data_IF_726855130764
#
_entry.id   IF_726855130764
#
_cell.length_a   1.000
_cell.length_b   1.000
_cell.length_c   1.000
_cell.angle_alpha   90.00
_cell.angle_beta   90.00
_cell.angle_gamma   90.00
#
_symmetry.space_group_name_H-M   'P 1'
#
loop_
_entity.id
_entity.type
_entity.pdbx_description
1 polymer ?
#
# COMPACT_ATOMS: atom_id res chain seq x y z
N UNK A 1 -15.90 -7.13 -33.99
CA UNK A 1 -16.46 -8.48 -33.60
C UNK A 1 -16.05 -8.17 -32.01
N UNK A 2 -17.07 -8.58 -31.40
CA UNK A 2 -17.37 -8.77 -29.91
C UNK A 2 -16.25 -9.78 -29.32
N UNK A 3 -15.61 -9.03 -28.35
CA UNK A 3 -15.45 -10.23 -27.24
C UNK A 3 -16.43 -10.70 -26.04
N UNK A 4 -17.21 -11.11 -26.49
CA UNK A 4 -18.24 -11.61 -26.04
C UNK A 4 -17.27 -12.02 -24.74
N UNK A 5 -17.97 -12.50 -22.72
CA UNK A 5 -17.64 -12.81 -21.92
C UNK A 5 -17.31 -12.22 -21.02
N UNK A 6 -16.47 -11.61 -21.25
CA UNK A 6 -16.26 -10.58 -19.54
C UNK A 6 -16.37 -9.40 -19.93
N UNK A 7 -17.33 -8.66 -18.81
CA UNK A 7 -17.94 -7.65 -18.06
C UNK A 7 -16.47 -6.89 -17.54
N UNK A 8 -15.56 -6.53 -18.33
CA UNK A 8 -14.47 -5.43 -17.91
C UNK A 8 -14.92 -4.03 -18.41
N UNK A 9 -15.15 -3.16 -17.26
CA UNK A 9 -14.98 -1.28 -17.46
C UNK A 9 -13.75 -1.59 -17.25
N UNK A 10 -12.85 -0.41 -17.86
CA UNK A 10 -11.87 0.60 -17.67
C UNK A 10 -12.90 1.74 -16.52
N UNK A 11 -11.70 1.97 -15.21
CA UNK A 11 -12.10 2.99 -14.31
C UNK A 11 -11.86 4.22 -15.57
N UNK A 12 -12.78 5.12 -14.56
CA UNK A 12 -12.12 6.56 -15.08
C UNK A 12 -11.42 7.24 -14.23
N UNK A 13 -11.08 6.47 -13.06
CA UNK A 13 -9.96 7.48 -12.33
C UNK A 13 -10.44 8.36 -11.71
N UNK A 14 -11.30 8.98 -11.80
CA UNK A 14 -12.53 10.13 -10.84
C UNK A 14 -12.66 9.67 -9.71
N UNK A 15 -13.06 8.64 -8.79
CA UNK A 15 -13.71 8.38 -7.71
C UNK A 15 -12.63 8.34 -6.91
N UNK A 16 -12.83 7.88 -5.85
CA UNK A 16 -12.27 8.10 -4.13
C UNK A 16 -10.70 6.97 -4.81
N UNK A 17 -9.47 7.69 -4.26
CA UNK A 17 -8.40 7.08 -4.61
C UNK A 17 -7.83 6.63 -3.06
N UNK A 18 -7.82 5.09 -2.89
CA UNK A 18 -6.98 4.10 -1.97
C UNK A 18 -5.83 3.21 -2.19
N UNK A 19 -5.00 3.60 -1.07
CA UNK A 19 -3.71 3.43 -1.55
C UNK A 19 -3.51 2.16 -0.33
N UNK A 20 -2.83 0.89 0.13
CA UNK A 20 -1.78 0.49 0.75
C UNK A 20 -0.57 -0.27 0.44
N UNK A 21 0.51 0.61 1.00
CA UNK A 21 1.99 0.31 0.79
C UNK A 21 2.17 -0.67 2.33
N UNK A 22 3.72 -1.39 1.88
CA UNK A 22 3.47 -1.70 2.60
C UNK A 22 5.43 -2.28 2.40
N UNK A 23 6.42 -1.99 3.61
CA UNK A 23 7.32 -2.45 3.50
C UNK A 23 7.94 -2.57 4.71
N UNK A 24 9.10 -4.12 4.16
CA UNK A 24 9.31 -4.83 5.15
C UNK A 24 11.26 -4.41 5.07
N UNK A 25 11.43 -4.40 5.82
CA UNK A 25 12.83 -4.65 6.12
C UNK A 25 13.52 -5.55 7.07
N UNK A 26 12.83 -6.62 7.44
CA UNK A 26 12.92 -7.48 8.78
C UNK A 26 14.33 -7.33 9.13
N UNK A 27 14.05 -5.84 10.29
CA UNK A 27 15.21 -5.70 11.11
C UNK A 27 15.47 -7.06 12.21
N UNK A 28 16.46 -7.00 12.46
CA UNK A 28 17.71 -7.73 13.43
C UNK A 28 17.17 -9.51 13.07
N UNK A 29 17.00 -9.88 11.82
CA UNK A 29 16.93 -11.07 11.23
C UNK A 29 17.50 -11.44 10.39
N UNK A 30 17.85 -12.47 10.00
CA UNK A 30 18.63 -13.23 8.90
C UNK A 30 17.96 -12.72 7.57
N UNK A 31 18.50 -11.58 6.63
CA UNK A 31 17.69 -11.50 5.20
C UNK A 31 17.24 -10.20 5.67
N UNK A 32 17.64 -9.17 6.88
CA UNK A 32 17.76 -8.24 6.64
C UNK A 32 17.62 -7.27 5.14
N UNK A 33 16.75 -6.14 5.19
CA UNK A 33 16.61 -5.50 3.50
C UNK A 33 17.18 -4.11 4.31
N UNK A 34 17.85 -3.29 3.44
CA UNK A 34 17.46 -1.44 3.35
C UNK A 34 17.23 -1.24 2.05
N UNK A 35 15.91 -0.40 2.66
CA UNK A 35 15.14 0.99 2.03
C UNK A 35 14.06 0.05 1.47
N UNK A 36 12.92 -0.65 1.92
CA UNK A 36 11.58 -0.73 1.74
C UNK A 36 10.68 0.01 2.17
N UNK A 37 11.52 0.98 3.56
CA UNK A 37 10.63 1.75 3.80
C UNK A 37 10.62 3.10 3.70
N UNK A 38 12.03 3.21 3.12
CA UNK A 38 12.45 4.94 2.02
C UNK A 38 11.38 4.38 0.72
N UNK A 39 11.42 3.50 0.01
CA UNK A 39 10.65 2.98 -1.19
C UNK A 39 8.54 3.53 -0.94
N UNK A 40 8.26 2.94 0.42
CA UNK A 40 7.06 3.85 1.19
C UNK A 40 6.49 5.02 1.22
N UNK A 41 7.93 5.97 1.78
CA UNK A 41 7.89 7.23 2.02
C UNK A 41 7.53 7.65 0.93
N UNK A 42 8.41 7.49 -0.22
CA UNK A 42 8.78 7.63 -1.98
C UNK A 42 7.33 7.93 -2.65
N UNK A 43 6.57 6.63 -2.47
CA UNK A 43 5.74 6.18 -2.69
C UNK A 43 4.01 7.03 -2.32
N UNK A 44 4.52 7.53 -0.97
CA UNK A 44 3.08 8.19 -0.20
C UNK A 44 3.30 9.46 -0.29
N UNK A 45 4.84 9.75 -0.43
CA UNK A 45 4.72 11.40 -1.21
C UNK A 45 4.46 11.64 -2.54
N UNK A 46 5.01 10.80 -3.32
CA UNK A 46 4.46 10.48 -4.92
C UNK A 46 2.90 10.67 -4.94
N UNK A 47 2.10 9.72 -4.06
CA UNK A 47 1.00 9.88 -4.46
C UNK A 47 -0.36 10.53 -3.99
N UNK A 48 0.28 11.14 -2.69
CA UNK A 48 -0.19 12.42 -2.18
C UNK A 48 0.04 14.14 -3.24
N UNK A 49 1.43 14.11 -3.44
CA UNK A 49 1.73 15.03 -4.12
C UNK A 49 1.01 15.54 -5.49
N UNK A 50 0.94 13.93 -6.11
CA UNK A 50 1.44 13.94 -7.62
C UNK A 50 -0.46 13.44 -8.52
N UNK A 51 -1.22 12.48 -7.38
CA UNK A 51 -2.28 11.59 -7.66
C UNK A 51 -3.34 12.03 -6.78
N UNK A 52 -3.04 12.97 -6.18
CA UNK A 52 -4.15 13.21 -4.85
C UNK A 52 -4.68 12.36 -4.19
N UNK A 53 -4.09 11.30 -3.93
CA UNK A 53 -4.40 10.67 -2.74
C UNK A 53 -4.60 10.92 -1.26
N UNK A 54 -5.58 11.19 -0.73
CA UNK A 54 -5.62 11.55 0.66
C UNK A 54 -4.81 10.77 1.71
N UNK A 55 -4.50 11.02 2.50
CA UNK A 55 -3.18 10.38 3.76
C UNK A 55 -4.37 9.51 4.66
N UNK A 56 -5.48 10.25 4.72
CA UNK A 56 -6.78 9.32 5.42
C UNK A 56 -7.05 8.24 4.54
N UNK A 57 -6.95 8.17 3.45
CA UNK A 57 -7.57 6.84 2.57
C UNK A 57 -6.16 6.27 1.93
N UNK A 58 -5.08 6.10 2.95
CA UNK A 58 -4.09 5.56 2.98
C UNK A 58 -3.56 4.42 3.98
N UNK A 59 -3.37 3.32 4.14
CA UNK A 59 -3.08 2.09 4.80
C UNK A 59 -1.55 1.91 4.54
N UNK A 60 -0.52 2.35 5.84
CA UNK A 60 1.02 2.37 5.40
C UNK A 60 1.26 1.20 6.65
N UNK A 61 1.51 0.05 5.76
CA UNK A 61 2.10 -1.12 7.13
C UNK A 61 4.09 -0.89 6.86
N UNK A 62 4.56 -0.52 8.26
CA UNK A 62 6.67 -0.77 8.05
C UNK A 62 6.96 -1.18 9.45
N UNK A 63 7.78 -2.21 9.42
CA UNK A 63 8.53 -2.73 10.48
C UNK A 63 9.18 -1.91 11.52
N UNK A 64 9.59 -0.36 11.37
CA UNK A 64 10.21 0.58 11.60
C UNK A 64 9.29 1.21 12.77
N UNK A 65 7.44 1.09 12.70
CA UNK A 65 6.63 1.10 13.38
C UNK A 65 6.54 0.90 14.96
N UNK A 66 6.49 1.57 15.63
CA UNK A 66 6.11 1.00 17.27
C UNK A 66 5.07 0.69 17.48
N UNK A 67 3.54 1.27 16.66
CA UNK A 67 2.05 0.47 16.63
C UNK A 67 2.02 -0.55 16.31
N UNK A 68 1.42 -1.61 17.12
CA UNK A 68 1.58 -3.17 16.26
C UNK A 68 0.51 -3.12 15.53
N UNK A 69 -0.77 -2.06 15.23
CA UNK A 69 -1.46 -1.79 14.32
C UNK A 69 -0.65 -1.56 12.90
N UNK A 70 0.13 -0.98 13.12
CA UNK A 70 1.35 -0.18 12.25
C UNK A 70 2.43 -1.54 11.36
N UNK A 71 2.41 -2.31 12.08
CA UNK A 71 3.40 -3.58 11.81
C UNK A 71 3.06 -4.46 10.80
N UNK A 72 3.91 -4.76 9.56
CA UNK A 72 3.69 -5.78 8.25
C UNK A 72 3.25 -7.29 8.41
N UNK A 73 2.57 -6.99 9.83
CA UNK A 73 2.07 -8.66 10.47
C UNK A 73 1.17 -9.38 9.61
N UNK A 74 1.02 -10.24 8.95
CA UNK A 74 0.49 -11.05 8.54
C UNK A 74 -1.25 -10.85 9.10
N UNK A 75 -1.85 -10.60 9.69
CA UNK A 75 -3.21 -10.39 10.21
C UNK A 75 -3.66 -9.07 9.46
N UNK A 76 -2.23 -8.42 9.62
CA UNK A 76 -2.41 -6.63 9.42
C UNK A 76 -2.50 -6.29 7.99
N UNK A 77 -1.48 -7.65 6.87
CA UNK A 77 -1.68 -7.12 5.91
C UNK A 77 -3.01 -7.77 5.16
N UNK A 78 -3.43 -8.80 5.66
CA UNK A 78 -4.46 -9.32 5.21
C UNK A 78 -6.11 -7.90 5.54
N UNK A 79 -5.89 -8.05 7.19
CA UNK A 79 -7.04 -6.91 7.54
C UNK A 79 -6.91 -5.87 6.31
N UNK A 80 -5.64 -5.14 5.99
CA UNK A 80 -5.18 -3.95 5.04
C UNK A 80 -5.77 -4.19 3.51
N UNK A 81 -5.96 -5.36 3.39
CA UNK A 81 -6.47 -6.33 1.93
C UNK A 81 -7.67 -5.94 1.96
N UNK A 82 -8.46 -6.36 3.03
CA UNK A 82 -9.69 -6.10 3.26
C UNK A 82 -10.43 -4.70 3.15
N UNK A 83 -8.98 -3.91 3.67
CA UNK A 83 -10.39 -2.61 4.22
C UNK A 83 -10.38 -1.61 2.45
#
# INVERSE_FOLDING_TARGET
MATEGYGFQYSTCTGKRKALLIGINYFNQDGELRGCINDVKNISAFLTERYGYKKEDMVILTDDQTNPVGQPTKDNILRAMHW
#
